data_IF_320175692041
#
_entry.id   IF_320175692041
#
_cell.length_a   1.000
_cell.length_b   1.000
_cell.length_c   1.000
_cell.angle_alpha   90.00
_cell.angle_beta   90.00
_cell.angle_gamma   90.00
#
_symmetry.space_group_name_H-M   'P 1'
#
loop_
_entity.id
_entity.type
_entity.pdbx_description
1 polymer ?
#
# COMPACT_ATOMS: atom_id res chain seq x y z
N UNK A 1 35.90 -29.87 -71.88
CA UNK A 1 34.74 -30.26 -71.08
C UNK A 1 34.85 -29.01 -70.53
N UNK A 2 33.45 -28.30 -70.53
CA UNK A 2 32.88 -27.02 -69.50
C UNK A 2 33.08 -27.16 -68.39
N UNK A 3 33.19 -26.88 -67.42
CA UNK A 3 32.96 -26.38 -65.70
C UNK A 3 32.37 -25.23 -65.76
N UNK A 4 30.49 -25.35 -65.40
CA UNK A 4 30.19 -23.88 -65.07
C UNK A 4 30.03 -23.88 -63.74
N UNK A 5 30.96 -23.16 -63.00
CA UNK A 5 30.07 -22.62 -61.52
C UNK A 5 29.02 -21.45 -61.37
N UNK A 6 27.97 -22.17 -60.89
CA UNK A 6 27.09 -21.19 -60.54
C UNK A 6 27.44 -21.12 -59.13
N UNK A 7 27.33 -19.77 -59.07
CA UNK A 7 27.02 -18.63 -57.74
C UNK A 7 25.80 -18.51 -57.38
N UNK A 8 24.98 -19.26 -56.22
CA UNK A 8 23.82 -18.63 -56.28
C UNK A 8 24.31 -17.71 -54.81
N UNK A 9 24.07 -16.68 -55.25
CA UNK A 9 23.66 -15.37 -54.41
C UNK A 9 22.64 -15.73 -53.84
N UNK A 10 22.50 -16.02 -52.36
CA UNK A 10 21.45 -15.84 -51.49
C UNK A 10 20.80 -14.73 -50.89
N UNK A 11 20.03 -13.88 -51.45
CA UNK A 11 19.56 -13.03 -50.32
C UNK A 11 19.06 -13.17 -49.46
N UNK A 12 19.90 -12.72 -48.36
CA UNK A 12 19.10 -13.27 -47.22
C UNK A 12 19.02 -11.58 -46.66
N UNK A 13 17.44 -11.77 -46.77
CA UNK A 13 16.32 -10.88 -46.55
C UNK A 13 16.06 -10.41 -44.82
N UNK A 14 17.30 -10.07 -44.46
CA UNK A 14 17.16 -9.69 -43.14
C UNK A 14 15.43 -8.35 -42.38
N UNK A 15 14.31 -8.87 -42.43
CA UNK A 15 13.09 -8.66 -41.97
C UNK A 15 13.63 -7.94 -40.21
N UNK A 16 13.97 -6.55 -40.33
CA UNK A 16 14.39 -6.00 -39.38
C UNK A 16 12.95 -5.52 -39.06
N UNK A 17 12.07 -6.71 -38.14
CA UNK A 17 11.06 -6.12 -36.96
C UNK A 17 11.58 -5.38 -36.22
N UNK A 18 11.83 -3.99 -36.53
CA UNK A 18 11.71 -3.01 -35.22
C UNK A 18 10.34 -3.94 -34.45
N UNK A 19 10.99 -3.83 -33.38
CA UNK A 19 10.46 -3.81 -32.15
C UNK A 19 10.65 -2.45 -31.80
N UNK A 20 9.28 -1.18 -31.56
CA UNK A 20 9.92 0.05 -31.28
C UNK A 20 9.96 -0.28 -30.02
N UNK A 21 10.95 0.07 -29.22
CA UNK A 21 11.32 -0.03 -28.40
C UNK A 21 10.30 0.83 -27.72
N UNK A 22 9.70 0.55 -26.92
CA UNK A 22 8.42 1.53 -26.07
C UNK A 22 9.65 2.16 -25.12
N UNK A 23 9.53 3.54 -25.16
CA UNK A 23 10.35 4.44 -24.59
C UNK A 23 9.94 4.55 -22.77
N UNK A 24 10.93 3.76 -21.87
CA UNK A 24 9.46 4.08 -20.75
C UNK A 24 9.00 5.28 -20.24
N UNK A 25 10.27 6.19 -20.78
CA UNK A 25 10.15 7.31 -20.00
C UNK A 25 9.16 8.22 -20.71
N UNK A 26 8.33 7.46 -22.10
CA UNK A 26 7.91 8.42 -23.13
C UNK A 26 6.40 9.08 -21.93
N UNK A 27 5.64 9.82 -22.15
CA UNK A 27 4.86 10.74 -21.12
C UNK A 27 3.80 10.29 -22.32
N UNK A 28 2.42 9.52 -21.78
CA UNK A 28 1.34 8.98 -22.17
C UNK A 28 0.35 10.57 -23.22
N UNK A 29 0.74 10.81 -24.16
CA UNK A 29 -0.36 11.34 -25.12
C UNK A 29 -1.72 11.06 -25.12
N UNK A 30 -2.56 10.97 -23.53
CA UNK A 30 -3.48 10.95 -23.24
C UNK A 30 -4.06 12.27 -21.56
N UNK A 31 -5.26 12.16 -21.98
CA UNK A 31 -5.64 13.07 -20.67
C UNK A 31 -5.34 11.94 -19.69
N UNK A 32 -4.97 12.86 -17.87
CA UNK A 32 -5.28 11.91 -17.07
C UNK A 32 -6.59 12.27 -16.43
N UNK A 33 -7.39 11.92 -17.27
CA UNK A 33 -9.09 12.47 -16.61
C UNK A 33 -9.97 11.16 -15.94
N UNK A 34 -9.01 10.39 -15.84
CA UNK A 34 -9.46 8.48 -15.83
C UNK A 34 -9.63 8.48 -13.76
N UNK A 35 -9.69 9.45 -12.86
CA UNK A 35 -10.01 9.32 -11.57
C UNK A 35 -11.54 8.97 -11.44
N UNK A 36 -11.61 7.47 -11.23
CA UNK A 36 -12.95 6.92 -10.43
C UNK A 36 -13.10 7.62 -9.12
N UNK A 37 -14.22 7.76 -8.72
CA UNK A 37 -15.05 8.34 -7.46
C UNK A 37 -15.59 6.99 -7.09
N UNK A 38 -14.85 7.08 -5.40
CA UNK A 38 -15.59 5.76 -4.76
C UNK A 38 -16.16 6.60 -3.59
N UNK A 39 -16.58 5.66 -2.50
CA UNK A 39 -17.85 6.31 -1.26
C UNK A 39 -16.63 7.48 -0.56
N UNK A 40 -15.53 7.09 -0.67
CA UNK A 40 -14.29 8.12 0.35
C UNK A 40 -13.51 8.87 -0.80
N UNK A 41 -14.18 9.23 -1.76
CA UNK A 41 -13.09 9.71 -2.51
C UNK A 41 -12.54 9.26 -4.13
N UNK A 42 -10.99 9.74 -4.75
CA UNK A 42 -10.54 9.66 -5.79
C UNK A 42 -9.55 8.01 -5.98
N UNK A 43 -10.38 7.57 -6.74
CA UNK A 43 -9.31 6.16 -6.87
C UNK A 43 -8.33 6.65 -8.25
N UNK A 44 -7.31 6.47 -7.25
CA UNK A 44 -5.96 7.24 -8.83
C UNK A 44 -5.31 5.90 -9.45
N UNK A 45 -5.65 5.76 -11.14
CA UNK A 45 -4.20 4.90 -11.93
C UNK A 45 -2.89 4.51 -10.89
N UNK A 46 -3.19 3.45 -11.39
CA UNK A 46 -1.26 3.33 -11.20
C UNK A 46 -0.30 4.26 -12.06
N UNK A 47 -0.68 4.50 -13.26
CA UNK A 47 0.08 4.97 -13.84
C UNK A 47 0.57 6.91 -13.49
N UNK A 48 -0.47 6.92 -12.38
CA UNK A 48 -0.48 8.45 -12.11
C UNK A 48 -0.12 8.95 -10.77
N UNK A 49 0.63 9.97 -10.37
CA UNK A 49 1.42 11.01 -9.63
C UNK A 49 0.37 11.92 -8.53
N UNK A 50 0.23 11.45 -7.68
CA UNK A 50 -0.65 12.89 -7.28
C UNK A 50 0.00 13.51 -6.37
N UNK A 51 0.19 15.16 -6.21
CA UNK A 51 0.66 16.16 -5.18
C UNK A 51 -0.01 16.83 -4.28
N UNK A 52 -0.17 17.67 -3.48
CA UNK A 52 -1.20 18.24 -2.53
C UNK A 52 -2.54 18.71 -3.65
N UNK A 53 -3.62 19.10 -2.92
CA UNK A 53 -4.80 19.26 -3.66
C UNK A 53 -5.49 18.89 -4.72
N UNK A 54 -4.82 16.95 -4.89
CA UNK A 54 -5.30 16.43 -6.27
C UNK A 54 -4.31 16.49 -7.39
N UNK A 55 -3.39 17.18 -7.28
CA UNK A 55 -2.76 17.82 -8.44
C UNK A 55 -2.28 16.50 -9.40
N UNK A 56 -2.66 16.03 -10.62
CA UNK A 56 -2.26 14.53 -11.01
C UNK A 56 -1.14 14.65 -12.07
N UNK A 57 -0.17 14.18 -12.02
CA UNK A 57 0.96 13.78 -12.84
C UNK A 57 1.10 12.39 -13.81
N UNK A 58 1.25 12.30 -14.56
CA UNK A 58 1.97 11.23 -15.39
C UNK A 58 3.01 10.48 -14.43
N UNK A 59 3.85 9.36 -14.30
CA UNK A 59 4.85 8.87 -13.40
C UNK A 59 6.02 9.32 -13.73
N UNK A 60 5.96 9.52 -15.55
CA UNK A 60 7.01 9.71 -16.16
C UNK A 60 7.31 10.75 -15.87
N UNK A 61 6.71 12.45 -15.78
CA UNK A 61 7.09 13.52 -14.92
C UNK A 61 8.01 13.46 -14.15
N UNK A 62 8.06 12.60 -12.99
CA UNK A 62 8.60 12.42 -11.65
C UNK A 62 9.39 11.81 -11.93
N UNK A 63 9.82 10.46 -12.69
CA UNK A 63 10.74 9.83 -12.56
C UNK A 63 11.17 8.97 -13.78
N UNK A 64 12.36 8.18 -14.06
CA UNK A 64 12.52 7.24 -14.67
C UNK A 64 12.74 5.71 -14.69
N UNK A 65 12.61 5.38 -15.91
CA UNK A 65 12.55 4.19 -15.98
C UNK A 65 11.34 3.22 -14.79
N UNK A 66 10.31 4.40 -14.97
CA UNK A 66 9.11 3.35 -14.51
C UNK A 66 8.65 2.20 -15.05
N UNK A 67 8.21 1.28 -14.48
CA UNK A 67 7.62 0.44 -14.26
C UNK A 67 6.91 -0.49 -13.47
N UNK A 68 5.32 -1.24 -14.13
CA UNK A 68 4.83 -1.72 -12.85
C UNK A 68 5.33 -2.85 -12.40
N UNK A 69 5.03 -2.72 -10.99
CA UNK A 69 5.92 -3.89 -9.86
C UNK A 69 5.50 -5.45 -10.77
N UNK A 70 6.10 -6.05 -10.79
CA UNK A 70 5.60 -7.40 -10.98
C UNK A 70 5.44 -8.31 -9.92
N UNK A 71 4.78 -9.71 -10.12
CA UNK A 71 4.38 -10.04 -8.98
C UNK A 71 5.10 -11.10 -8.02
N UNK A 72 6.72 -10.90 -8.68
CA UNK A 72 7.67 -11.46 -8.32
C UNK A 72 8.88 -11.17 -7.51
N UNK A 73 8.90 -9.49 -7.93
CA UNK A 73 10.01 -8.71 -6.99
C UNK A 73 9.37 -9.04 -5.27
N UNK A 74 10.72 -9.29 -4.86
CA UNK A 74 10.95 -9.58 -3.60
C UNK A 74 11.87 -9.13 -3.30
N UNK A 75 11.73 -8.14 -1.42
CA UNK A 75 12.96 -7.41 -0.85
C UNK A 75 14.14 -8.37 -0.92
N UNK A 76 15.66 -8.19 -0.30
CA UNK A 76 16.46 -8.72 0.30
C UNK A 76 16.07 -8.99 1.39
N UNK A 77 15.64 -8.13 2.56
CA UNK A 77 15.59 -8.70 3.84
C UNK A 77 14.27 -7.92 4.32
N UNK A 78 14.16 -8.44 5.52
CA UNK A 78 12.57 -7.47 6.17
C UNK A 78 13.42 -7.48 7.78
N UNK A 79 13.16 -6.16 8.37
CA UNK A 79 13.76 -5.66 9.42
C UNK A 79 12.16 -5.68 10.00
N UNK A 80 11.90 -5.27 11.36
CA UNK A 80 11.38 -4.74 12.36
C UNK A 80 11.27 -3.36 12.37
N UNK A 81 9.95 -2.55 12.78
CA UNK A 81 10.16 -1.28 13.33
C UNK A 81 9.35 -1.54 14.45
N UNK A 82 9.81 -1.04 15.49
CA UNK A 82 9.42 -1.06 17.26
C UNK A 82 8.41 0.51 16.86
N UNK A 83 6.82 0.05 17.18
CA UNK A 83 6.28 1.17 17.73
C UNK A 83 6.29 1.92 18.68
N UNK A 84 6.36 3.20 18.59
CA UNK A 84 6.32 3.86 20.07
C UNK A 84 5.31 3.41 21.33
N UNK A 85 5.90 4.09 22.29
CA UNK A 85 4.77 3.72 23.30
C UNK A 85 4.23 4.96 23.71
N UNK A 86 4.23 6.33 23.50
CA UNK A 86 3.38 7.28 23.68
C UNK A 86 2.75 7.80 22.32
N UNK A 87 1.58 8.57 22.67
CA UNK A 87 0.87 8.69 21.92
C UNK A 87 1.33 10.69 21.08
N UNK A 88 2.85 10.80 21.58
CA UNK A 88 3.44 11.84 20.77
C UNK A 88 4.66 11.43 19.94
N UNK A 89 4.34 12.67 18.85
CA UNK A 89 5.03 12.52 17.50
C UNK A 89 6.36 13.60 18.04
N UNK A 90 7.43 13.63 17.96
CA UNK A 90 8.39 14.48 17.85
C UNK A 90 7.48 15.72 16.94
N UNK A 91 7.79 16.88 17.41
CA UNK A 91 7.12 17.82 16.54
C UNK A 91 8.07 18.41 15.29
N UNK A 92 7.75 18.54 14.56
CA UNK A 92 8.69 19.33 13.40
C UNK A 92 8.99 20.90 14.06
N UNK A 93 10.25 20.96 13.69
CA UNK A 93 11.38 22.30 13.79
C UNK A 93 10.60 23.27 12.40
N UNK A 94 11.04 24.52 13.50
CA UNK A 94 10.98 25.69 11.86
C UNK A 94 11.90 25.41 11.00
N UNK A 95 12.57 25.24 10.85
CA UNK A 95 13.74 24.67 9.93
C UNK A 95 13.63 23.48 8.68
N UNK A 96 12.27 22.88 9.16
CA UNK A 96 11.89 21.46 8.45
C UNK A 96 10.73 22.15 7.67
N UNK A 97 10.38 21.22 6.66
CA UNK A 97 8.75 21.82 6.00
C UNK A 97 8.38 20.18 6.01
N UNK A 98 7.26 20.49 6.97
CA UNK A 98 5.72 19.70 7.21
C UNK A 98 5.39 19.36 5.64
N UNK A 99 5.51 17.99 5.54
CA UNK A 99 4.64 16.87 4.28
C UNK A 99 3.94 16.16 4.37
N UNK A 100 2.40 15.37 4.04
CA UNK A 100 1.89 14.50 4.73
C UNK A 100 1.13 13.78 3.08
N UNK A 101 1.41 12.27 3.22
CA UNK A 101 0.98 11.28 2.21
C UNK A 101 -0.55 10.68 3.00
N UNK A 102 -1.87 11.18 2.57
CA UNK A 102 -2.80 9.53 2.75
C UNK A 102 -3.65 9.14 1.97
N UNK A 103 -3.36 7.63 2.05
CA UNK A 103 -3.93 6.47 1.63
C UNK A 103 -4.74 5.99 2.09
N UNK A 104 -6.10 5.16 1.94
CA UNK A 104 -6.48 4.26 2.17
C UNK A 104 -6.09 2.94 1.87
N UNK A 105 -5.40 2.99 0.91
CA UNK A 105 -4.70 1.56 0.08
C UNK A 105 -4.08 2.03 -1.25
N UNK A 106 -3.32 0.69 -1.70
CA UNK A 106 -2.62 0.91 -2.88
C UNK A 106 -3.23 -0.14 -3.70
N UNK A 107 -2.64 0.09 -4.84
CA UNK A 107 -3.08 -0.98 -6.14
C UNK A 107 -2.18 -2.31 -5.92
N UNK A 108 -0.89 -1.83 -6.46
CA UNK A 108 0.23 -2.54 -6.29
C UNK A 108 0.63 -3.35 -5.05
N UNK A 109 1.13 -4.61 -5.12
CA UNK A 109 1.12 -5.63 -4.10
C UNK A 109 2.45 -6.39 -4.43
N UNK A 110 3.37 -6.28 -3.10
CA UNK A 110 4.59 -6.82 -2.70
C UNK A 110 4.13 -7.84 -2.29
N UNK A 111 5.27 -8.85 -2.63
CA UNK A 111 5.27 -10.63 -2.27
C UNK A 111 5.81 -10.57 -0.25
N UNK A 112 5.13 -9.54 0.00
CA UNK A 112 4.89 -9.34 1.91
C UNK A 112 3.62 -9.87 2.01
N UNK A 113 3.18 -10.31 3.43
CA UNK A 113 2.78 -11.25 3.80
C UNK A 113 2.41 -10.57 5.23
N UNK A 114 1.47 -10.08 5.95
CA UNK A 114 1.06 -10.39 7.41
C UNK A 114 -0.57 -10.82 8.31
N UNK A 115 -0.39 -11.55 8.78
CA UNK A 115 -1.53 -11.87 9.81
C UNK A 115 -1.33 -12.00 11.25
N UNK A 116 -2.66 -11.19 12.07
CA UNK A 116 -2.18 -10.81 13.14
C UNK A 116 -2.80 -12.53 13.89
N UNK A 117 -2.62 -12.41 15.56
CA UNK A 117 -3.54 -13.23 15.98
C UNK A 117 -4.80 -13.12 15.98
N UNK A 118 -5.80 -11.91 16.15
CA UNK A 118 -6.50 -11.45 15.87
C UNK A 118 -7.78 -11.94 14.62
N UNK A 119 -6.87 -12.04 13.51
CA UNK A 119 -7.37 -12.33 12.45
C UNK A 119 -7.28 -13.87 12.17
N UNK A 120 -6.27 -14.59 12.25
CA UNK A 120 -5.94 -15.91 12.95
C UNK A 120 -7.15 -16.84 13.23
N UNK A 121 -7.47 -16.11 14.70
CA UNK A 121 -8.00 -16.67 15.35
C UNK A 121 -9.27 -16.44 14.97
N UNK A 122 -10.21 -15.32 14.26
CA UNK A 122 -11.36 -15.35 13.03
C UNK A 122 -11.17 -16.11 11.94
N UNK A 123 -10.14 -16.23 11.44
CA UNK A 123 -10.18 -17.16 9.99
C UNK A 123 -10.36 -18.37 10.65
N UNK A 124 -9.75 -19.06 11.98
CA UNK A 124 -9.84 -20.07 12.62
C UNK A 124 -11.55 -20.59 13.08
N UNK A 125 -12.03 -19.63 13.66
CA UNK A 125 -13.80 -19.66 14.05
C UNK A 125 -14.57 -19.99 12.78
N UNK A 126 -14.14 -18.75 11.48
CA UNK A 126 -14.65 -19.22 10.55
C UNK A 126 -14.68 -20.27 9.55
N UNK A 127 -13.55 -21.31 10.10
CA UNK A 127 -13.34 -22.74 9.71
C UNK A 127 -14.04 -23.68 10.14
N UNK A 128 -13.86 -23.52 11.77
CA UNK A 128 -14.69 -24.20 12.76
C UNK A 128 -16.04 -24.30 12.13
N UNK A 129 -16.66 -23.25 11.95
CA UNK A 129 -17.99 -22.77 11.91
C UNK A 129 -18.61 -23.61 10.11
N UNK A 130 -17.72 -23.53 9.54
CA UNK A 130 -17.63 -24.02 8.19
C UNK A 130 -17.91 -25.58 7.96
N UNK A 131 -16.82 -25.96 8.70
CA UNK A 131 -16.89 -27.12 8.86
C UNK A 131 -17.72 -28.26 9.75
N UNK A 132 -18.69 -27.89 10.78
CA UNK A 132 -19.65 -28.20 11.16
C UNK A 132 -20.62 -27.71 10.01
N UNK A 133 -20.54 -26.99 9.56
CA UNK A 133 -22.24 -26.90 8.47
C UNK A 133 -21.92 -27.60 7.22
N UNK A 134 -20.82 -27.72 6.64
CA UNK A 134 -20.96 -28.58 5.06
C UNK A 134 -19.58 -28.84 5.03
N UNK A 135 -19.21 -29.28 6.29
CA UNK A 135 -18.03 -30.39 5.84
C UNK A 135 -16.29 -29.34 5.67
N UNK A 136 -15.65 -30.69 5.59
CA UNK A 136 -13.94 -30.25 5.10
C UNK A 136 -13.67 -28.94 3.94
N UNK A 137 -14.66 -29.08 2.36
CA UNK A 137 -14.28 -28.44 1.90
C UNK A 137 -14.92 -27.10 1.80
N UNK A 138 -15.61 -26.93 2.60
CA UNK A 138 -16.56 -25.51 2.88
C UNK A 138 -15.71 -24.94 3.78
N UNK A 139 -15.08 -25.82 5.17
CA UNK A 139 -13.99 -25.48 5.87
C UNK A 139 -12.69 -24.79 4.75
N UNK A 140 -12.03 -25.41 4.39
CA UNK A 140 -11.20 -24.89 3.63
C UNK A 140 -11.27 -23.72 2.83
N UNK A 141 -12.25 -23.61 2.15
CA UNK A 141 -12.63 -21.84 1.14
C UNK A 141 -13.01 -20.97 2.42
N UNK A 142 -13.37 -21.32 3.88
CA UNK A 142 -13.49 -20.30 4.71
C UNK A 142 -12.59 -19.71 5.81
N UNK A 143 -11.47 -20.42 5.44
CA UNK A 143 -9.83 -20.01 6.18
C UNK A 143 -9.66 -18.43 5.58
N UNK A 144 -10.00 -17.72 4.42
CA UNK A 144 -9.82 -16.59 3.85
C UNK A 144 -8.49 -16.25 4.14
N UNK A 145 -7.92 -15.66 2.71
CA UNK A 145 -6.52 -15.15 2.77
C UNK A 145 -6.47 -13.83 2.65
N UNK A 146 -5.90 -13.05 3.63
CA UNK A 146 -5.64 -11.53 3.45
C UNK A 146 -4.63 -11.10 2.09
N UNK A 147 -5.15 -10.13 1.54
CA UNK A 147 -4.00 -9.93 0.65
C UNK A 147 -2.94 -9.11 0.64
N UNK A 148 -2.18 -9.33 -0.10
CA UNK A 148 -0.28 -8.83 0.05
C UNK A 148 -0.74 -7.34 0.52
N UNK A 149 0.50 -7.18 1.40
CA UNK A 149 0.81 -5.90 1.76
C UNK A 149 0.83 -4.97 0.52
N UNK A 150 0.21 -3.67 0.18
CA UNK A 150 0.16 -2.89 -0.62
C UNK A 150 1.95 -2.54 -0.86
N UNK A 151 2.60 -1.77 -2.21
CA UNK A 151 3.21 -0.46 -2.43
C UNK A 151 2.37 0.43 -2.84
N UNK A 152 3.09 1.88 -2.05
CA UNK A 152 2.74 3.20 -2.60
C UNK A 152 4.45 4.26 -2.46
N UNK A 153 4.63 4.03 -3.95
CA UNK A 153 5.51 5.30 -3.85
C UNK A 153 5.48 6.65 -3.26
N UNK A 154 6.24 6.90 -2.97
CA UNK A 154 6.43 8.73 -2.08
C UNK A 154 7.57 9.52 -2.88
N UNK A 155 7.45 9.88 -3.72
CA UNK A 155 8.39 10.82 -4.87
C UNK A 155 8.75 11.99 -3.80
N UNK A 156 10.16 12.37 -3.17
CA UNK A 156 10.29 13.68 -2.62
C UNK A 156 11.44 14.39 -3.08
N UNK A 157 11.01 15.81 -3.67
CA UNK A 157 11.86 16.43 -4.56
C UNK A 157 12.35 17.86 -4.45
N UNK A 158 11.91 17.69 -2.66
CA UNK A 158 11.80 18.91 -1.91
C UNK A 158 13.64 19.02 -1.63
N UNK A 159 14.22 19.90 -2.09
CA UNK A 159 15.79 20.01 -1.80
C UNK A 159 16.29 21.39 -0.91
N UNK A 160 15.59 22.10 -0.91
CA UNK A 160 15.54 24.04 -0.20
C UNK A 160 15.77 23.60 1.57
N UNK A 161 14.67 22.99 2.26
CA UNK A 161 14.68 22.49 3.49
C UNK A 161 14.65 20.54 3.48
N UNK A 162 15.16 20.40 4.96
CA UNK A 162 14.81 19.20 5.35
C UNK A 162 13.26 19.14 5.80
N UNK A 163 12.71 17.43 5.18
CA UNK A 163 11.73 16.99 5.37
C UNK A 163 10.70 16.17 6.06
N UNK A 164 10.07 16.71 6.86
CA UNK A 164 9.62 16.35 7.98
C UNK A 164 8.36 15.32 7.26
N UNK A 165 8.15 14.08 7.14
CA UNK A 165 7.47 13.24 6.19
C UNK A 165 6.29 12.51 7.27
N UNK A 166 4.92 12.81 7.04
CA UNK A 166 4.12 11.94 8.28
C UNK A 166 2.74 10.81 6.90
N UNK A 167 3.26 9.85 6.92
CA UNK A 167 2.73 8.76 5.81
C UNK A 167 1.91 8.15 6.77
N UNK A 168 0.40 8.22 6.16
CA UNK A 168 -0.98 7.82 6.89
C UNK A 168 -1.73 6.81 5.98
N UNK A 169 -2.18 5.21 6.61
CA UNK A 169 -2.60 4.36 5.56
C UNK A 169 -3.53 4.00 6.77
N UNK A 170 -4.55 3.06 5.74
CA UNK A 170 -5.90 2.66 6.68
C UNK A 170 -5.76 1.09 6.17
N UNK A 171 -4.54 0.89 5.47
CA UNK A 171 -4.65 -0.75 5.46
C UNK A 171 -3.25 -0.75 5.38
N UNK A 172 -2.71 -2.25 5.11
CA UNK A 172 -1.30 -2.58 4.86
C UNK A 172 -0.33 -2.06 3.52
N UNK A 173 0.40 -1.34 4.39
CA UNK A 173 1.39 -0.38 3.20
C UNK A 173 2.77 -0.19 3.30
N UNK A 174 3.52 -0.65 2.73
CA UNK A 174 5.22 -0.35 2.35
C UNK A 174 4.78 0.99 1.57
N UNK A 175 5.63 1.92 2.49
CA UNK A 175 6.12 3.17 1.81
C UNK A 175 7.16 3.08 0.74
N UNK A 176 6.94 3.34 0.11
CA UNK A 176 8.45 3.20 -0.93
C UNK A 176 8.85 4.34 -1.06
N UNK A 177 9.86 5.09 -0.35
CA UNK A 177 10.63 6.30 -0.61
C UNK A 177 11.88 6.53 -1.13
N UNK A 178 11.38 7.43 -2.55
CA UNK A 178 12.35 7.64 -4.12
C UNK A 178 12.43 8.57 -3.60
N UNK A 179 13.61 9.25 -3.06
CA UNK A 179 14.05 10.77 -2.93
C UNK A 179 14.81 11.41 -4.36
N UNK A 180 14.57 12.46 -4.83
CA UNK A 180 15.81 13.11 -5.80
C UNK A 180 16.99 13.57 -5.22
N UNK A 181 17.90 13.92 -5.87
CA UNK A 181 19.58 13.92 -5.60
C UNK A 181 19.34 15.37 -4.03
N UNK A 182 20.15 15.24 -3.45
CA UNK A 182 19.89 16.65 -2.19
C UNK A 182 18.66 16.80 -1.22
N UNK A 183 17.86 15.49 -1.81
CA UNK A 183 16.79 15.73 -0.88
C UNK A 183 17.15 15.49 0.46
N UNK A 184 17.12 16.16 1.75
CA UNK A 184 17.41 15.67 3.24
C UNK A 184 15.89 15.39 3.88
N UNK A 185 15.54 13.57 3.81
CA UNK A 185 14.61 13.75 5.38
C UNK A 185 15.25 13.49 6.30
N UNK A 186 14.22 14.28 7.10
CA UNK A 186 14.63 14.72 9.18
C UNK A 186 14.45 13.29 9.74
N UNK A 187 12.84 13.08 9.32
CA UNK A 187 12.04 12.36 10.00
C UNK A 187 10.88 11.84 9.25
N UNK A 188 10.61 10.62 9.93
CA UNK A 188 9.20 9.81 9.08
C UNK A 188 8.78 9.30 10.53
N UNK A 189 7.38 9.79 10.38
CA UNK A 189 5.97 9.19 11.20
C UNK A 189 5.16 8.39 10.63
N UNK A 190 5.41 7.25 10.95
CA UNK A 190 3.85 6.48 10.21
C UNK A 190 3.00 5.79 11.21
N UNK A 191 1.78 6.40 10.60
CA UNK A 191 0.23 6.33 11.40
C UNK A 191 -0.49 5.15 10.56
N UNK A 192 -0.89 4.21 11.03
CA UNK A 192 -1.82 3.46 10.36
C UNK A 192 -2.81 2.82 10.94
N UNK A 193 -3.73 2.02 10.67
CA UNK A 193 -4.71 1.15 11.21
C UNK A 193 -4.47 -0.44 11.61
N UNK A 194 -3.35 -0.55 10.44
CA UNK A 194 -3.00 -2.31 10.11
C UNK A 194 -1.12 -1.65 9.94
N UNK A 195 -0.80 -2.75 9.59
CA UNK A 195 0.99 -3.07 9.79
C UNK A 195 0.99 -2.19 8.72
N UNK A 196 2.19 -1.26 8.86
CA UNK A 196 2.92 -0.52 7.65
C UNK A 196 4.75 -0.35 7.87
N UNK A 197 5.28 -0.52 6.33
CA UNK A 197 6.68 -0.76 6.57
C UNK A 197 7.10 0.30 5.57
N UNK A 198 8.49 0.74 5.49
CA UNK A 198 9.06 1.68 4.92
C UNK A 198 10.02 1.22 3.90
N UNK A 199 10.22 1.44 2.84
CA UNK A 199 11.95 0.80 1.75
C UNK A 199 12.45 2.39 1.11
N UNK A 200 13.81 1.76 1.35
CA UNK A 200 14.49 3.14 0.23
C UNK A 200 14.65 4.39 1.26
N UNK A 201 14.22 4.28 2.72
CA UNK A 201 14.41 5.25 3.71
C UNK A 201 16.17 4.90 3.92
N UNK A 202 16.90 5.99 4.00
CA UNK A 202 18.40 5.70 4.87
C UNK A 202 17.89 5.24 6.14
N UNK A 203 18.96 4.19 7.00
CA UNK A 203 18.80 3.86 7.90
C UNK A 203 18.74 4.82 9.43
N UNK A 204 20.15 6.24 8.95
CA UNK A 204 19.98 6.98 10.02
C UNK A 204 18.41 7.53 10.10
N UNK A 205 17.80 7.91 9.37
CA UNK A 205 16.39 8.71 9.19
C UNK A 205 15.48 8.37 10.51
N UNK A 206 15.12 8.98 11.27
CA UNK A 206 14.66 8.42 12.57
C UNK A 206 13.20 8.03 12.74
N UNK A 207 12.35 6.91 12.61
CA UNK A 207 11.43 6.87 12.23
C UNK A 207 10.45 6.36 13.98
N UNK A 208 9.19 7.00 13.58
CA UNK A 208 8.18 6.93 14.57
C UNK A 208 7.38 6.57 13.90
N UNK A 209 6.74 5.35 14.99
CA UNK A 209 5.29 4.56 14.23
C UNK A 209 4.49 4.67 15.47
N UNK A 210 3.20 4.91 14.95
CA UNK A 210 1.78 4.45 16.04
C UNK A 210 0.56 3.80 14.76
N UNK A 211 0.43 2.67 15.12
CA UNK A 211 -0.26 1.49 14.37
C UNK A 211 -1.30 0.95 15.28
N UNK A 212 -2.54 0.43 14.57
CA UNK A 212 -3.54 -0.58 15.29
C UNK A 212 -3.63 0.20 16.61
N UNK A 213 -3.77 -1.32 17.35
CA UNK A 213 -4.37 -1.17 18.87
C UNK A 213 -3.26 -0.23 19.58
N UNK A 214 -2.37 0.23 18.72
CA UNK A 214 -1.93 1.52 19.88
C UNK A 214 -2.09 2.41 19.54
N UNK A 215 -2.75 3.04 18.19
CA UNK A 215 -3.54 3.92 17.52
C UNK A 215 -4.76 4.07 17.92
N UNK A 216 -5.12 3.10 18.90
CA UNK A 216 -6.76 2.75 19.09
C UNK A 216 -6.76 3.13 20.88
N UNK A 217 -5.12 3.17 21.54
CA UNK A 217 -5.31 3.35 22.75
C UNK A 217 -5.11 4.63 22.72
N UNK A 218 -4.56 5.71 22.22
CA UNK A 218 -4.39 6.97 21.75
C UNK A 218 -5.86 7.26 21.38
N UNK A 219 -7.45 6.47 21.07
CA UNK A 219 -8.38 6.79 20.91
C UNK A 219 -8.12 7.59 19.39
N UNK A 220 -7.43 7.00 18.45
CA UNK A 220 -7.39 7.87 17.40
C UNK A 220 -7.60 6.97 16.31
N UNK A 221 -8.36 7.77 15.32
CA UNK A 221 -8.70 6.93 13.98
C UNK A 221 -8.33 7.84 12.84
N UNK A 222 -7.15 7.59 11.99
CA UNK A 222 -7.10 8.67 10.54
C UNK A 222 -8.24 8.42 10.01
N UNK A 223 -8.68 9.86 9.34
CA UNK A 223 -9.87 9.96 8.24
C UNK A 223 -9.45 11.53 7.76
N UNK A 224 -9.53 11.39 6.77
CA UNK A 224 -9.57 12.96 6.06
C UNK A 224 -10.86 13.49 6.26
N UNK A 225 -10.81 14.72 5.96
CA UNK A 225 -11.94 15.77 5.53
C UNK A 225 -12.90 15.44 4.69
N UNK A 226 -14.57 15.01 4.75
CA UNK A 226 -14.95 15.15 3.58
C UNK A 226 -14.64 15.78 2.64
N UNK A 227 -14.73 15.34 1.54
CA UNK A 227 -14.59 16.59 0.12
C UNK A 227 -16.00 16.59 -0.64
N UNK A 228 -16.22 17.10 -1.65
CA UNK A 228 -17.28 17.47 -1.87
C UNK A 228 -17.61 15.99 -3.72
N UNK A 229 -16.47 15.96 -3.99
CA UNK A 229 -16.25 14.79 -5.02
C UNK A 229 -16.76 13.60 -4.21
N UNK A 230 -16.49 13.04 -2.70
CA UNK A 230 -16.72 12.13 -2.52
C UNK A 230 -18.41 11.50 -2.47
N UNK A 231 -18.28 10.32 -2.96
CA UNK A 231 -19.64 9.34 -2.85
C UNK A 231 -20.40 9.64 -1.67
N UNK A 232 -20.20 9.93 -0.43
CA UNK A 232 -20.99 9.93 0.71
C UNK A 232 -21.21 11.20 1.06
N UNK A 233 -20.70 12.19 0.26
CA UNK A 233 -21.25 13.65 0.22
C UNK A 233 -21.93 14.00 -0.50
N UNK A 234 -21.84 13.37 -1.63
CA UNK A 234 -22.61 13.53 -3.15
C UNK A 234 -24.43 12.87 -2.60
N UNK A 235 -23.67 11.75 -1.86
CA UNK A 235 -25.20 11.18 -1.26
C UNK A 235 -25.66 11.35 0.18
N UNK A 236 -25.56 12.73 0.72
CA UNK A 236 -26.09 12.68 1.78
C UNK A 236 -27.48 13.24 2.49
N UNK A 237 -27.76 13.07 1.45
CA UNK A 237 -29.63 12.92 1.56
C UNK A 237 -30.09 11.64 0.98
N UNK A 238 -29.67 10.36 1.14
CA UNK A 238 -29.78 8.97 1.07
C UNK A 238 -30.24 8.61 2.25
N UNK A 239 -31.53 8.27 2.42
CA UNK A 239 -32.12 7.59 3.57
C UNK A 239 -31.77 6.49 4.18
N UNK A 240 -31.45 5.74 3.14
CA UNK A 240 -30.37 4.23 3.34
C UNK A 240 -28.76 4.36 3.87
N UNK A 241 -27.98 5.10 3.48
CA UNK A 241 -26.26 5.78 4.26
C UNK A 241 -25.66 6.81 4.20
N UNK A 242 -26.57 8.24 4.10
CA UNK A 242 -25.91 9.09 4.05
C UNK A 242 -25.54 9.89 5.31
N UNK A 243 -26.69 10.63 5.90
CA UNK A 243 -26.77 11.16 6.92
C UNK A 243 -25.97 10.59 8.45
N UNK A 244 -26.27 9.32 8.97
CA UNK A 244 -25.15 9.05 10.25
C UNK A 244 -23.85 8.41 9.73
N UNK A 245 -23.36 8.10 8.22
CA UNK A 245 -22.13 7.95 8.18
C UNK A 245 -21.25 8.83 7.61
N UNK A 246 -21.99 10.24 7.25
CA UNK A 246 -21.20 11.66 6.86
C UNK A 246 -21.19 11.94 8.22
N UNK A 247 -21.63 12.45 8.91
CA UNK A 247 -21.83 12.71 10.27
C UNK A 247 -21.05 12.27 11.41
N UNK A 248 -20.89 11.12 10.99
CA UNK A 248 -19.64 10.13 12.23
C UNK A 248 -18.19 10.46 11.77
N UNK A 249 -17.83 10.19 10.13
CA UNK A 249 -16.86 10.58 9.35
C UNK A 249 -15.70 12.20 9.64
N UNK A 250 -17.06 13.02 9.75
CA UNK A 250 -16.66 14.67 10.43
C UNK A 250 -16.47 14.48 11.78
N UNK A 251 -16.82 13.65 12.91
CA UNK A 251 -16.54 13.67 13.86
C UNK A 251 -15.39 13.06 14.59
N UNK A 252 -15.04 12.21 13.18
CA UNK A 252 -13.66 11.21 13.34
C UNK A 252 -13.04 12.28 12.91
N UNK A 253 -13.09 12.82 11.82
CA UNK A 253 -12.13 14.03 11.13
C UNK A 253 -11.49 15.00 12.04
N UNK A 254 -12.41 15.40 12.84
CA UNK A 254 -12.79 16.42 13.69
C UNK A 254 -11.23 15.88 14.97
N UNK A 255 -11.70 15.00 15.04
CA UNK A 255 -10.78 14.48 16.66
C UNK A 255 -9.37 14.23 16.11
N UNK A 256 -9.44 13.34 15.02
CA UNK A 256 -7.94 12.91 14.32
C UNK A 256 -7.24 14.65 13.87
N UNK A 257 -7.97 15.41 13.68
CA UNK A 257 -7.56 17.01 13.28
C UNK A 257 -6.54 17.54 13.75
N UNK A 258 -7.32 17.74 15.26
CA UNK A 258 -7.33 18.04 16.53
C UNK A 258 -5.88 17.06 17.04
N UNK A 259 -5.95 16.55 17.46
CA UNK A 259 -4.97 15.46 17.64
C UNK A 259 -3.67 15.63 17.16
N UNK A 260 -3.88 15.61 15.59
CA UNK A 260 -2.76 15.91 14.76
C UNK A 260 -2.14 17.38 14.56
N UNK A 261 -2.80 18.01 14.61
CA UNK A 261 -2.66 19.80 15.13
C UNK A 261 -1.66 19.40 16.29
N UNK A 262 -2.11 18.97 17.43
CA UNK A 262 -1.60 18.91 18.90
C UNK A 262 -0.19 18.35 18.76
N UNK A 263 0.08 17.00 17.52
CA UNK A 263 1.47 16.63 17.51
C UNK A 263 2.31 16.80 16.34
N UNK A 264 1.74 17.53 15.88
CA UNK A 264 2.86 18.41 14.59
C UNK A 264 2.99 19.46 14.49
N UNK A 265 1.66 20.26 15.28
CA UNK A 265 1.57 21.73 15.34
C UNK A 265 1.65 22.02 13.79
N UNK A 266 0.84 21.73 12.79
CA UNK A 266 0.05 21.69 11.54
C UNK A 266 -1.33 21.09 11.24
N UNK A 267 -1.85 22.41 10.54
CA UNK A 267 -2.93 20.95 10.55
C UNK A 267 -2.87 19.96 9.31
N UNK A 268 -3.88 19.43 9.43
CA UNK A 268 -3.81 17.94 8.41
C UNK A 268 -3.83 18.20 7.06
N UNK A 269 -4.61 19.03 6.63
CA UNK A 269 -4.62 19.58 5.09
C UNK A 269 -3.33 20.18 4.67
N UNK A 270 -2.43 21.06 5.61
CA UNK A 270 -1.29 21.51 5.00
C UNK A 270 -0.59 20.52 4.21
N UNK A 271 -0.26 20.70 2.98
CA UNK A 271 1.03 20.02 1.99
C UNK A 271 0.47 18.94 2.04
N UNK A 272 -0.72 18.18 2.62
CA UNK A 272 -0.95 16.63 2.28
C UNK A 272 -1.46 16.74 0.76
N UNK A 273 -0.50 15.38 -0.17
CA UNK A 273 -1.27 14.28 -0.75
C UNK A 273 -1.72 13.31 -0.23
N UNK A 274 -3.12 13.02 -0.97
CA UNK A 274 -4.01 12.18 -0.51
C UNK A 274 -4.95 11.62 -1.42
N UNK A 275 -5.60 10.69 -1.21
CA UNK A 275 -6.24 9.73 -2.20
C UNK A 275 -6.72 8.25 -1.52
N UNK A 276 -8.27 8.18 -2.12
CA UNK A 276 -8.94 6.76 -1.83
C UNK A 276 -8.01 5.48 -1.76
N UNK A 277 -7.52 5.44 -3.24
CA UNK A 277 -6.54 4.09 -3.97
C UNK A 277 -5.63 5.29 -4.35
N UNK A 278 -4.39 4.78 -4.13
CA UNK A 278 -3.30 5.74 -4.50
C UNK A 278 -1.84 4.91 -4.70
N UNK A 279 -1.46 4.98 -5.82
CA UNK A 279 0.07 3.64 -5.83
C UNK A 279 1.30 5.29 -5.59
N UNK A 280 1.09 6.37 -6.08
CA UNK A 280 2.28 7.07 -6.54
C UNK A 280 1.30 8.51 -5.66
N UNK A 281 2.90 8.74 -4.80
CA UNK A 281 2.84 10.49 -4.30
C UNK A 281 3.64 11.46 -4.46
N UNK A 282 3.59 12.47 -4.87
CA UNK A 282 4.59 13.45 -4.62
C UNK A 282 4.58 14.58 -3.89
N UNK A 283 6.20 14.84 -3.16
CA UNK A 283 5.64 15.93 -1.85
C UNK A 283 6.98 16.50 -2.26
N UNK A 284 6.56 17.36 -3.00
CA UNK A 284 7.60 18.74 -3.01
C UNK A 284 7.26 19.46 -4.53
N UNK A 285 7.77 19.97 -5.44
CA UNK A 285 8.03 20.35 -6.83
C UNK A 285 7.98 19.36 -7.59
N UNK A 286 6.91 19.16 -9.08
CA UNK A 286 7.43 18.60 -10.12
C UNK A 286 8.60 19.20 -10.41
N UNK A 287 9.93 18.05 -10.85
CA UNK A 287 10.87 18.21 -11.63
C UNK A 287 11.06 18.39 -12.84
N UNK A 288 11.64 19.46 -13.25
CA UNK A 288 11.01 20.44 -14.51
C UNK A 288 12.33 19.78 -15.87
N UNK A 289 13.23 18.63 -15.47
CA UNK A 289 13.96 18.42 -16.41
C UNK A 289 14.07 16.87 -16.31
N UNK A 290 14.54 16.53 -17.20
CA UNK A 290 14.75 15.03 -16.91
C UNK A 290 15.50 14.30 -16.41
N UNK A 291 17.09 15.09 -15.94
CA UNK A 291 17.77 14.60 -15.03
C UNK A 291 17.65 14.93 -13.81
N UNK A 292 16.46 15.96 -13.09
CA UNK A 292 16.12 15.93 -12.10
C UNK A 292 14.95 15.20 -11.91
N UNK A 293 14.40 14.16 -12.60
CA UNK A 293 13.82 12.47 -11.93
C UNK A 293 14.05 11.81 -11.67
N UNK A 294 13.52 11.25 -10.63
CA UNK A 294 14.41 10.50 -9.56
C UNK A 294 14.18 8.92 -10.50
N UNK A 295 14.96 8.10 -10.35
CA UNK A 295 15.35 6.92 -10.60
C UNK A 295 14.55 6.18 -10.32
N UNK A 296 13.20 5.56 -10.93
CA UNK A 296 12.61 4.50 -10.38
C UNK A 296 12.80 3.66 -10.04
N UNK A 297 12.25 2.69 -8.82
CA UNK A 297 13.23 1.55 -8.03
C UNK A 297 11.95 0.84 -7.28
N UNK A 298 12.04 -0.93 -7.50
CA UNK A 298 10.91 -1.14 -7.13
C UNK A 298 11.45 -2.04 -5.69
N UNK A 299 10.83 -2.59 -4.66
CA UNK A 299 11.07 -3.37 -3.56
C UNK A 299 11.88 -4.41 -3.90
N UNK A 300 12.10 -4.49 -5.26
CA UNK A 300 13.42 -5.60 -5.70
C UNK A 300 14.39 -5.70 -4.77
N UNK A 301 15.51 -6.50 -4.30
CA UNK A 301 16.38 -6.53 -3.76
C UNK A 301 16.65 -5.68 -2.88
N UNK A 302 15.67 -4.61 -2.45
CA UNK A 302 16.03 -3.84 -1.17
C UNK A 302 15.36 -4.44 0.07
N UNK A 303 15.84 -3.35 0.98
CA UNK A 303 16.25 -3.48 2.84
C UNK A 303 14.21 -2.58 2.86
N UNK A 304 13.45 -3.99 3.39
CA UNK A 304 12.18 -3.48 3.26
C UNK A 304 12.33 -3.72 5.14
N UNK A 305 11.56 -2.37 5.95
CA UNK A 305 11.59 -2.27 7.47
C UNK A 305 10.17 -2.25 7.61
N UNK A 306 9.25 -3.20 8.72
CA UNK A 306 8.10 -3.37 8.60
C UNK A 306 7.48 -3.22 10.55
N UNK A 307 6.85 -2.46 10.49
CA UNK A 307 6.01 -2.53 11.90
C UNK A 307 5.69 -3.90 12.39
N UNK A 308 6.16 -3.95 13.39
CA UNK A 308 5.69 -5.85 14.29
C UNK A 308 4.74 -6.00 14.44
N UNK A 309 4.72 -7.64 13.83
CA UNK A 309 3.37 -8.38 13.23
C UNK A 309 3.55 -9.62 13.94
N UNK A 310 2.58 -10.53 14.37
CA UNK A 310 2.55 -11.89 14.62
C UNK A 310 3.13 -12.93 14.06
N UNK A 311 2.78 -12.70 12.26
CA UNK A 311 2.97 -13.27 11.37
C UNK A 311 3.56 -12.58 10.37
N UNK A 312 5.20 -12.54 9.73
CA UNK A 312 5.47 -11.95 8.92
C UNK A 312 5.52 -12.74 7.84
N UNK A 313 5.48 -13.39 6.10
CA UNK A 313 6.03 -14.01 5.43
C UNK A 313 6.65 -13.28 3.75
N UNK A 314 7.52 -13.36 3.98
CA UNK A 314 7.84 -12.94 1.62
C UNK A 314 7.78 -14.24 1.27
N UNK A 315 6.85 -14.49 0.09
CA UNK A 315 6.46 -15.52 -0.34
C UNK A 315 5.28 -14.99 -1.42
N UNK A 316 4.78 -16.22 -2.05
CA UNK A 316 4.27 -16.17 -3.05
C UNK A 316 2.81 -16.21 -2.56
N UNK A 317 1.43 -16.14 -2.92
CA UNK A 317 0.28 -16.26 -2.68
C UNK A 317 -0.20 -17.44 -2.40
N UNK A 318 0.34 -18.79 -3.48
CA UNK A 318 0.45 -20.09 -2.98
C UNK A 318 0.94 -20.86 -1.73
N UNK A 319 2.61 -20.55 -1.40
CA UNK A 319 3.10 -20.50 -0.35
C UNK A 319 2.39 -19.73 1.39
N UNK A 320 2.16 -18.88 0.68
CA UNK A 320 1.17 -17.99 1.94
C UNK A 320 -0.38 -18.47 2.17
N UNK A 321 -0.58 -18.77 1.02
CA UNK A 321 -2.15 -19.82 1.51
C UNK A 321 -2.24 -20.81 1.83
N UNK A 322 -0.26 -21.79 1.94
CA UNK A 322 -0.35 -23.25 2.24
C UNK A 322 -0.46 -22.58 4.04
N UNK A 323 0.82 -21.82 4.25
CA UNK A 323 1.29 -21.02 5.42
C UNK A 323 -0.04 -20.80 6.34
N UNK A 324 -0.71 -19.69 5.61
CA UNK A 324 -2.05 -19.54 6.94
C UNK A 324 -3.22 -20.90 7.00
N UNK A 325 -3.27 -21.73 5.93
CA UNK A 325 -4.00 -23.28 6.19
C UNK A 325 -3.30 -23.59 7.31
N UNK A 326 -2.02 -23.97 7.17
CA UNK A 326 -1.29 -24.91 8.56
C UNK A 326 -1.75 -24.26 10.09
N UNK A 327 -1.59 -23.01 9.90
CA UNK A 327 -1.82 -21.74 11.52
C UNK A 327 -3.27 -22.55 11.59
N UNK A 328 -4.23 -21.70 10.83
CA UNK A 328 -5.60 -22.28 11.26
C UNK A 328 -5.74 -23.97 11.45
N UNK A 329 -5.70 -25.14 10.76
CA UNK A 329 -5.36 -25.93 11.57
C UNK A 329 -4.73 -26.35 12.55
N UNK A 330 -4.24 -25.72 12.62
CA UNK A 330 -3.34 -25.97 14.14
C UNK A 330 -3.93 -25.49 15.08
N UNK A 331 -4.54 -23.82 15.00
CA UNK A 331 -5.16 -23.58 16.00
C UNK A 331 -6.71 -24.59 16.42
N UNK A 332 -6.80 -24.63 14.96
CA UNK A 332 -8.68 -25.31 14.98
C UNK A 332 -8.50 -26.94 16.21
N UNK A 333 -7.28 -27.46 15.86
CA UNK A 333 -7.01 -28.83 16.26
C UNK A 333 -6.97 -28.44 18.21
N UNK A 334 -6.15 -27.52 18.07
CA UNK A 334 -5.97 -27.25 19.57
C UNK A 334 -6.90 -26.33 20.41
N UNK A 335 -8.20 -26.32 19.72
CA UNK A 335 -9.69 -25.23 20.30
C UNK A 335 -10.72 -27.08 20.43
N UNK A 336 -10.62 -27.59 19.53
CA UNK A 336 -12.02 -28.36 19.40
C UNK A 336 -11.17 -30.39 19.47
N UNK A 337 -10.08 -30.20 19.79
CA UNK A 337 -9.33 -31.60 19.75
C UNK A 337 -8.67 -31.96 18.85
N UNK A 338 -7.30 -32.86 18.73
CA UNK A 338 -6.74 -32.97 17.59
C UNK A 338 -7.13 -33.86 16.40
N UNK A 339 -9.01 -34.51 16.56
CA UNK A 339 -9.43 -34.56 15.35
C UNK A 339 -10.36 -33.89 15.02
N UNK A 340 -10.23 -33.30 13.46
CA UNK A 340 -11.16 -32.34 13.17
C UNK A 340 -12.34 -32.88 12.72
N UNK A 341 -12.51 -34.71 12.15
CA UNK A 341 -13.54 -34.94 11.58
C UNK A 341 -14.80 -35.13 12.80
N UNK A 342 -14.10 -35.14 13.62
CA UNK A 342 -15.76 -34.63 14.81
C UNK A 342 -16.51 -33.61 14.83
N UNK A 343 -15.60 -32.66 13.82
CA UNK A 343 -17.06 -31.28 13.49
C UNK A 343 -17.50 -31.84 12.46
N UNK A 344 -17.18 -32.90 11.45
CA UNK A 344 -18.07 -33.17 10.58
C UNK A 344 -20.00 -33.34 10.60
N UNK A 345 -20.63 -32.37 9.74
CA UNK A 345 -22.13 -32.70 10.09
C UNK A 345 -21.97 -33.85 10.00
N UNK A 346 -23.35 -34.28 11.21
CA UNK A 346 -24.18 -35.36 11.30
C UNK A 346 -25.08 -35.82 9.98
N UNK A 347 -24.46 -37.29 9.22
CA UNK A 347 -25.13 -37.42 8.14
C UNK A 347 -26.66 -37.80 8.52
N UNK A 348 -27.78 -36.97 7.67
CA UNK A 348 -29.40 -37.41 7.83
C UNK A 348 -29.63 -38.66 7.63
N UNK A 349 -29.16 -39.66 8.00
CA UNK A 349 -29.39 -41.57 7.90
C UNK A 349 -29.51 -41.93 9.05
N UNK A 350 -29.17 -41.37 10.31
CA UNK A 350 -29.37 -41.41 11.87
C UNK A 350 -30.44 -40.22 12.86
N UNK A 351 -31.28 -40.25 11.92
CA UNK A 351 -33.28 -40.02 12.83
C UNK A 351 -33.90 -40.86 12.27
#
# INVERSE_FOLDING_TARGET
MKSSRFVFVVFTLFLLTSCSEVDPDAIPDRDIDSFTVERRGYNIPQGVVVSKAYEPFWIQHVATGYRHIQGTERPSKTGILEDMESCQFTKPTKDEIFASAFTKRGYQRALIHTISRENLAESTERFIKAYRAKGKDAASLAIGVRPNVQVVDVFVTETKKPVYLALIADSEVVWNILKAENVIISRVALIGKQPVGIAHLDQSVPIEILIGKKLERCKILPTREPQAHWGIVKNENDKDNGPGILKNVRERHLTFSKWFYDNFGVRTDVNMAEGNRVNHFLIGRLPQKLAARIPFKTLEGTDVRISKTDYLMVADRRAWRKRVSELVHDLARKQVGDDLTSLAPKSDKEQ
#
